data_IF_001012029503
#
_entry.id   IF_001012029503
#
_cell.length_a   1.000
_cell.length_b   1.000
_cell.length_c   1.000
_cell.angle_alpha   90.00
_cell.angle_beta   90.00
_cell.angle_gamma   90.00
#
_symmetry.space_group_name_H-M   'P 1'
#
loop_
_entity.id
_entity.type
_entity.pdbx_description
1 polymer ?
#
# COMPACT_ATOMS: atom_id res chain seq x y z
N UNK A 1 131.34 -40.11 -124.47
CA UNK A 1 132.89 -39.71 -124.77
C UNK A 1 132.37 -39.92 -126.09
N UNK A 2 133.17 -39.11 -127.33
CA UNK A 2 134.16 -38.37 -127.44
C UNK A 2 133.53 -36.79 -127.75
N UNK A 3 134.59 -35.53 -127.64
CA UNK A 3 135.92 -35.73 -127.29
C UNK A 3 136.10 -34.23 -127.06
N UNK A 4 137.29 -34.10 -126.41
CA UNK A 4 138.20 -33.36 -125.82
C UNK A 4 138.31 -31.96 -127.22
N UNK A 5 138.67 -30.84 -126.50
CA UNK A 5 139.94 -30.50 -126.56
C UNK A 5 140.48 -29.56 -127.54
N UNK A 6 140.77 -27.96 -127.41
CA UNK A 6 141.89 -27.83 -126.22
C UNK A 6 143.23 -27.14 -127.22
N UNK A 7 142.94 -26.07 -127.58
CA UNK A 7 144.16 -24.59 -127.15
C UNK A 7 145.42 -24.64 -128.40
N UNK A 8 145.55 -23.53 -129.19
CA UNK A 8 146.80 -22.35 -129.00
C UNK A 8 145.41 -21.19 -128.82
N UNK A 9 144.99 -20.62 -128.41
CA UNK A 9 144.17 -19.12 -127.82
C UNK A 9 143.29 -18.94 -128.25
N UNK A 10 142.36 -19.38 -128.85
CA UNK A 10 140.99 -18.93 -129.65
C UNK A 10 139.92 -19.62 -128.91
N UNK A 11 138.92 -19.63 -128.02
CA UNK A 11 137.46 -20.26 -128.24
C UNK A 11 136.58 -19.25 -128.39
N UNK A 12 136.23 -19.15 -129.75
CA UNK A 12 134.94 -17.83 -129.71
C UNK A 12 133.79 -18.91 -129.82
N UNK A 13 132.65 -18.22 -129.33
CA UNK A 13 131.56 -18.66 -129.62
C UNK A 13 130.71 -17.14 -128.99
N UNK A 14 130.41 -16.49 -130.25
CA UNK A 14 129.42 -14.84 -129.89
C UNK A 14 128.96 -14.62 -129.10
N UNK A 15 128.33 -13.41 -128.21
CA UNK A 15 129.01 -11.87 -129.14
C UNK A 15 128.64 -10.87 -128.30
N UNK A 16 130.08 -10.96 -127.25
CA UNK A 16 131.13 -9.43 -127.53
C UNK A 16 132.30 -9.83 -126.29
N UNK A 17 133.22 -9.94 -126.49
CA UNK A 17 134.59 -9.85 -125.91
C UNK A 17 134.95 -9.00 -124.47
N UNK A 18 135.61 -9.61 -123.80
CA UNK A 18 136.03 -8.65 -122.63
C UNK A 18 137.63 -7.96 -123.57
N UNK A 19 137.35 -6.91 -123.98
CA UNK A 19 138.88 -6.16 -123.83
C UNK A 19 139.46 -5.75 -123.16
N UNK A 20 140.43 -6.45 -122.68
CA UNK A 20 141.80 -5.91 -121.79
C UNK A 20 142.20 -4.75 -122.44
N UNK A 21 141.71 -3.56 -122.65
CA UNK A 21 142.50 -2.66 -122.99
C UNK A 21 141.68 -1.28 -123.06
N UNK A 22 142.16 -0.22 -121.99
CA UNK A 22 141.82 0.86 -122.15
C UNK A 22 139.81 1.35 -121.86
N UNK A 23 139.39 0.71 -121.07
CA UNK A 23 138.07 0.84 -120.33
C UNK A 23 137.67 1.80 -119.98
N UNK A 24 137.33 3.33 -120.76
CA UNK A 24 137.10 4.24 -120.11
C UNK A 24 135.52 4.16 -119.89
N UNK A 25 135.04 4.68 -118.55
CA UNK A 25 134.15 4.65 -117.97
C UNK A 25 132.74 5.74 -118.98
N UNK A 26 133.06 6.37 -119.50
CA UNK A 26 132.64 7.72 -120.15
C UNK A 26 132.02 7.00 -121.61
N UNK A 27 132.34 6.18 -122.43
CA UNK A 27 132.22 5.63 -123.81
C UNK A 27 130.95 4.70 -123.05
N UNK A 28 130.72 4.33 -122.35
CA UNK A 28 129.37 3.37 -122.16
C UNK A 28 128.46 3.76 -121.18
N UNK A 29 128.00 4.77 -120.36
CA UNK A 29 127.36 5.65 -119.40
C UNK A 29 127.41 7.20 -119.48
N UNK A 30 126.65 8.11 -120.51
CA UNK A 30 126.66 9.07 -121.12
C UNK A 30 126.34 10.00 -119.37
N UNK A 31 127.36 11.06 -119.46
CA UNK A 31 127.01 11.85 -118.03
C UNK A 31 126.13 12.91 -117.88
N UNK A 32 124.79 12.68 -119.00
CA UNK A 32 123.60 12.47 -118.53
C UNK A 32 122.24 11.65 -118.15
N UNK A 33 123.30 10.62 -117.34
CA UNK A 33 122.36 9.71 -116.75
C UNK A 33 121.43 10.40 -115.68
N UNK A 34 121.05 11.65 -115.92
CA UNK A 34 119.46 11.20 -115.43
C UNK A 34 118.69 10.64 -114.60
N UNK A 35 117.60 10.61 -114.58
CA UNK A 35 116.57 9.75 -114.11
C UNK A 35 115.73 8.67 -115.58
N UNK A 36 115.93 9.56 -116.60
CA UNK A 36 115.67 8.90 -118.16
C UNK A 36 115.75 7.63 -118.45
N UNK A 37 117.19 7.17 -117.77
CA UNK A 37 118.09 6.01 -117.96
C UNK A 37 116.95 4.59 -117.05
N UNK A 38 116.74 5.22 -116.36
CA UNK A 38 116.00 4.15 -115.80
C UNK A 38 114.39 4.19 -116.16
N UNK A 39 113.92 3.14 -117.10
CA UNK A 39 113.35 2.66 -118.00
C UNK A 39 111.95 1.85 -116.90
N UNK A 40 112.19 1.72 -115.85
CA UNK A 40 111.33 1.12 -114.80
C UNK A 40 110.51 2.42 -114.29
N UNK A 41 111.01 3.45 -114.21
CA UNK A 41 110.36 4.92 -113.80
C UNK A 41 110.19 5.81 -114.58
N UNK A 42 110.74 5.68 -115.84
CA UNK A 42 109.86 5.95 -117.26
C UNK A 42 108.84 6.38 -117.84
N UNK A 43 107.89 5.42 -117.22
CA UNK A 43 105.98 5.28 -117.48
C UNK A 43 106.19 5.04 -115.97
N UNK A 44 105.82 6.72 -115.49
CA UNK A 44 104.67 6.78 -114.12
C UNK A 44 103.95 5.58 -113.46
N UNK A 45 104.04 4.92 -112.78
CA UNK A 45 103.33 4.46 -111.99
C UNK A 45 102.15 4.84 -111.57
N UNK A 46 100.98 5.19 -111.75
CA UNK A 46 99.98 5.38 -110.80
C UNK A 46 99.70 4.91 -109.86
N UNK A 47 100.13 5.41 -108.62
CA UNK A 47 100.07 5.69 -107.02
C UNK A 47 98.74 6.08 -106.59
N UNK A 48 97.86 4.57 -106.44
CA UNK A 48 96.92 5.41 -105.88
C UNK A 48 96.41 4.58 -104.78
N UNK A 49 95.85 5.62 -103.68
CA UNK A 49 94.97 5.14 -102.46
C UNK A 49 94.21 4.61 -102.69
N UNK A 50 93.89 3.26 -101.91
CA UNK A 50 92.42 2.74 -102.05
C UNK A 50 91.31 2.76 -100.74
N UNK A 51 90.63 3.20 -100.81
CA UNK A 51 89.16 3.22 -100.07
C UNK A 51 88.34 4.09 -100.45
N UNK A 52 87.96 4.69 -99.15
CA UNK A 52 87.07 5.86 -99.24
C UNK A 52 87.54 7.14 -99.86
N UNK A 53 88.92 7.57 -99.89
CA UNK A 53 90.03 8.78 -100.87
C UNK A 53 89.41 8.22 -101.80
N UNK A 54 89.52 9.87 -103.07
CA UNK A 54 89.81 9.58 -103.98
C UNK A 54 90.84 10.95 -104.42
N UNK A 55 91.47 10.90 -105.32
CA UNK A 55 92.83 11.20 -105.58
C UNK A 55 92.51 11.07 -107.07
N UNK A 56 93.28 12.20 -108.11
CA UNK A 56 93.81 12.09 -108.95
C UNK A 56 95.45 11.74 -109.07
N UNK A 57 95.51 10.45 -110.54
CA UNK A 57 96.87 10.69 -110.22
C UNK A 57 97.75 11.22 -110.37
N UNK A 58 98.63 11.69 -109.40
CA UNK A 58 99.63 12.17 -109.74
C UNK A 58 100.90 11.93 -110.55
N UNK A 59 101.77 12.67 -111.36
CA UNK A 59 102.90 12.46 -112.08
C UNK A 59 104.37 12.12 -110.90
N UNK A 60 105.12 11.14 -111.29
CA UNK A 60 106.35 11.53 -109.98
C UNK A 60 107.58 11.16 -110.80
N UNK A 61 108.28 12.39 -111.41
CA UNK A 61 109.54 12.22 -112.01
C UNK A 61 110.78 12.35 -111.36
N UNK A 62 110.88 12.37 -110.32
CA UNK A 62 112.20 12.52 -109.18
C UNK A 62 112.71 13.91 -109.29
N UNK A 63 111.71 14.94 -110.11
CA UNK A 63 112.82 16.35 -110.10
C UNK A 63 112.39 17.13 -109.01
N UNK A 64 111.41 16.50 -108.15
CA UNK A 64 111.22 17.33 -107.04
C UNK A 64 110.02 17.06 -105.78
N UNK A 65 109.81 17.06 -105.03
CA UNK A 65 108.86 16.59 -104.35
C UNK A 65 107.26 16.47 -104.72
N UNK A 66 106.51 15.66 -104.62
CA UNK A 66 105.29 15.30 -105.19
C UNK A 66 103.93 15.27 -104.11
N UNK A 67 102.72 16.20 -104.25
CA UNK A 67 102.13 16.79 -103.81
C UNK A 67 100.57 15.75 -104.06
N UNK A 68 100.05 14.80 -103.40
CA UNK A 68 99.09 14.31 -103.68
C UNK A 68 97.63 15.13 -102.86
N UNK A 69 97.68 15.82 -103.26
CA UNK A 69 96.12 16.42 -102.81
C UNK A 69 94.70 15.30 -103.12
N UNK A 70 94.37 14.88 -102.01
CA UNK A 70 93.17 14.12 -101.78
C UNK A 70 92.03 14.11 -100.84
N UNK A 71 90.73 14.11 -101.48
CA UNK A 71 89.67 14.48 -100.61
C UNK A 71 88.78 13.56 -100.54
N UNK A 72 87.92 13.04 -99.45
CA UNK A 72 86.90 12.39 -98.94
C UNK A 72 85.66 13.02 -99.78
N UNK A 73 85.23 12.28 -100.57
CA UNK A 73 83.81 12.99 -101.12
C UNK A 73 82.32 12.65 -100.08
N UNK A 74 81.90 13.91 -99.46
CA UNK A 74 81.03 13.52 -98.39
C UNK A 74 79.93 12.78 -98.49
N UNK A 75 79.69 12.45 -99.62
CA UNK A 75 78.33 10.84 -99.73
C UNK A 75 79.23 10.04 -99.67
N UNK A 76 80.60 9.76 -99.60
CA UNK A 76 81.19 8.31 -98.72
C UNK A 76 81.50 7.94 -97.88
N UNK A 77 81.28 8.89 -96.92
CA UNK A 77 81.52 8.40 -94.99
C UNK A 77 79.90 8.47 -94.51
N UNK A 78 78.93 7.38 -94.78
CA UNK A 78 77.84 7.10 -94.52
C UNK A 78 77.95 6.58 -92.89
N UNK A 79 76.94 7.01 -92.38
CA UNK A 79 76.74 6.77 -90.97
C UNK A 79 77.12 5.09 -90.64
N UNK A 80 77.18 4.37 -91.12
CA UNK A 80 77.73 2.94 -90.94
C UNK A 80 78.98 2.52 -90.61
N UNK A 81 79.67 3.60 -91.90
CA UNK A 81 81.22 3.56 -91.65
C UNK A 81 81.80 4.32 -90.68
N UNK A 82 81.09 4.98 -90.03
CA UNK A 82 81.51 5.46 -88.75
C UNK A 82 81.00 5.47 -87.16
N UNK A 83 82.22 4.22 -86.40
CA UNK A 83 81.59 3.79 -85.83
C UNK A 83 81.15 4.44 -84.54
N UNK A 84 80.02 4.14 -83.54
CA UNK A 84 78.90 4.54 -82.55
C UNK A 84 78.17 6.05 -83.19
N UNK A 85 78.12 6.04 -84.80
CA UNK A 85 77.57 7.28 -85.35
C UNK A 85 75.79 6.95 -84.99
N UNK A 86 75.66 5.81 -85.37
CA UNK A 86 74.26 5.63 -85.29
C UNK A 86 73.65 5.54 -83.89
N UNK A 87 74.62 5.03 -82.93
CA UNK A 87 74.20 4.36 -82.01
C UNK A 87 74.14 6.02 -81.29
N UNK A 88 74.87 7.15 -81.19
CA UNK A 88 74.33 8.47 -81.15
C UNK A 88 73.64 9.34 -81.87
N UNK A 89 72.81 9.17 -83.00
CA UNK A 89 71.55 9.74 -83.87
C UNK A 89 70.48 8.98 -82.57
N UNK A 90 70.37 7.96 -83.01
CA UNK A 90 69.01 6.89 -82.32
C UNK A 90 68.68 7.42 -80.74
N UNK A 91 70.50 7.83 -79.81
CA UNK A 91 69.65 8.74 -78.54
C UNK A 91 69.72 10.12 -78.32
N UNK A 92 69.43 10.64 -79.89
CA UNK A 92 68.70 12.43 -79.84
C UNK A 92 67.45 11.87 -80.13
N UNK A 93 67.03 13.12 -79.93
CA UNK A 93 65.96 13.47 -80.27
C UNK A 93 65.44 14.30 -81.22
N UNK A 94 64.82 14.25 -82.58
CA UNK A 94 64.74 15.36 -83.52
C UNK A 94 64.14 16.68 -83.07
N UNK A 95 64.54 17.38 -83.30
CA UNK A 95 63.78 18.90 -83.35
C UNK A 95 62.79 19.35 -83.81
N UNK A 96 62.67 18.68 -85.07
CA UNK A 96 60.85 18.89 -85.59
C UNK A 96 60.00 17.93 -85.02
N UNK A 97 60.54 16.96 -83.66
CA UNK A 97 59.50 16.33 -83.41
C UNK A 97 59.11 17.10 -81.31
N UNK A 98 59.87 18.10 -81.52
CA UNK A 98 59.66 18.79 -79.93
C UNK A 98 58.43 20.00 -79.84
N UNK A 99 57.78 19.81 -79.21
CA UNK A 99 56.29 20.39 -79.05
C UNK A 99 55.22 20.49 -79.90
N UNK A 100 55.26 19.20 -81.32
CA UNK A 100 54.41 19.58 -81.90
C UNK A 100 53.44 18.03 -82.14
N UNK A 101 52.29 18.22 -82.66
CA UNK A 101 51.28 16.87 -82.39
C UNK A 101 51.79 15.83 -83.12
N UNK A 102 51.77 14.91 -82.57
CA UNK A 102 52.37 13.29 -82.41
C UNK A 102 53.63 13.47 -82.77
N UNK A 103 54.19 14.17 -82.03
CA UNK A 103 55.83 14.70 -81.30
C UNK A 103 55.86 14.03 -80.23
N UNK A 104 56.95 14.71 -79.64
CA UNK A 104 57.71 14.83 -77.98
C UNK A 104 57.25 15.82 -77.67
N UNK A 105 56.92 16.21 -75.78
CA UNK A 105 56.48 17.10 -75.84
C UNK A 105 58.08 17.94 -74.66
N UNK A 106 57.99 18.64 -74.86
CA UNK A 106 59.22 19.87 -74.39
C UNK A 106 59.17 20.03 -72.88
N UNK A 107 60.21 20.35 -72.03
CA UNK A 107 60.33 21.23 -71.00
C UNK A 107 60.28 22.58 -71.17
N UNK A 108 59.80 23.34 -69.79
CA UNK A 108 60.02 24.64 -70.63
C UNK A 108 60.94 25.39 -69.44
N UNK A 109 61.33 26.34 -69.25
CA UNK A 109 62.84 26.87 -68.56
C UNK A 109 63.09 26.38 -66.91
N UNK A 110 61.03 25.95 -66.63
CA UNK A 110 61.09 25.56 -64.78
C UNK A 110 60.89 24.12 -64.81
N UNK A 111 61.99 23.45 -66.14
CA UNK A 111 61.93 21.74 -66.11
C UNK A 111 60.49 21.18 -66.40
N UNK A 112 59.46 21.94 -66.60
CA UNK A 112 58.27 21.11 -66.93
C UNK A 112 57.64 20.80 -67.98
N UNK A 113 56.65 20.22 -68.06
CA UNK A 113 56.10 20.38 -69.75
C UNK A 113 55.23 21.29 -69.58
N UNK A 114 55.07 22.37 -70.62
CA UNK A 114 54.34 23.37 -70.96
C UNK A 114 53.38 23.24 -71.14
N UNK A 115 51.90 23.67 -70.46
CA UNK A 115 50.36 23.89 -70.33
C UNK A 115 49.95 23.15 -71.76
N UNK A 116 50.46 24.30 -72.60
CA UNK A 116 49.99 24.12 -73.82
C UNK A 116 50.01 22.55 -74.42
N UNK A 117 50.65 22.20 -73.95
CA UNK A 117 51.38 20.56 -74.72
C UNK A 117 50.57 19.05 -73.68
N UNK A 118 49.79 19.96 -72.71
CA UNK A 118 49.17 18.58 -71.85
C UNK A 118 47.96 18.95 -72.26
N UNK A 119 47.18 17.64 -73.23
CA UNK A 119 45.79 17.36 -72.98
C UNK A 119 44.53 17.37 -71.69
N UNK A 120 43.73 18.48 -72.08
CA UNK A 120 42.96 19.19 -71.10
C UNK A 120 43.76 19.67 -69.80
N UNK A 121 44.06 20.85 -69.82
CA UNK A 121 44.63 21.12 -68.71
C UNK A 121 43.27 21.01 -67.09
N UNK A 122 43.46 20.06 -66.49
CA UNK A 122 43.58 19.77 -64.99
C UNK A 122 44.28 20.28 -63.98
N UNK A 123 44.05 21.73 -64.26
CA UNK A 123 45.07 22.74 -63.74
C UNK A 123 43.95 23.77 -63.01
N UNK A 124 44.11 23.62 -61.98
CA UNK A 124 43.93 24.08 -60.59
C UNK A 124 42.10 24.08 -59.98
N UNK A 125 42.61 23.32 -59.00
CA UNK A 125 41.63 23.33 -58.07
C UNK A 125 40.93 24.73 -57.30
N UNK A 126 40.35 25.71 -57.73
CA UNK A 126 40.40 26.97 -57.35
C UNK A 126 40.09 27.15 -56.18
N UNK A 127 40.52 27.67 -55.38
CA UNK A 127 40.18 27.69 -53.84
C UNK A 127 39.54 28.90 -53.93
N UNK A 128 38.21 29.44 -52.85
CA UNK A 128 37.79 30.49 -52.89
C UNK A 128 37.24 30.33 -51.20
N UNK A 129 37.56 31.59 -50.20
CA UNK A 129 37.34 31.42 -49.04
C UNK A 129 35.74 30.85 -48.86
N UNK A 130 34.55 30.99 -49.70
CA UNK A 130 33.27 31.08 -50.02
C UNK A 130 32.48 31.10 -51.18
N UNK A 131 31.17 30.33 -51.66
CA UNK A 131 30.57 30.70 -52.81
C UNK A 131 30.63 32.31 -53.40
N UNK A 132 29.88 33.07 -52.48
CA UNK A 132 30.33 34.33 -52.73
C UNK A 132 31.65 34.53 -53.83
N UNK A 133 32.67 34.67 -53.24
CA UNK A 133 34.03 34.95 -53.63
C UNK A 133 34.06 33.98 -54.95
N UNK A 134 33.75 33.39 -55.84
CA UNK A 134 33.83 32.71 -57.01
C UNK A 134 33.52 33.57 -57.77
N UNK A 135 34.41 33.08 -59.08
CA UNK A 135 33.87 33.87 -60.42
C UNK A 135 32.82 34.37 -60.50
N UNK A 136 32.51 35.30 -61.32
CA UNK A 136 31.08 35.59 -61.74
C UNK A 136 30.64 34.24 -62.55
N UNK A 137 31.57 33.65 -63.59
CA UNK A 137 31.11 32.78 -64.79
C UNK A 137 32.36 32.07 -64.42
N UNK A 138 32.14 30.97 -64.27
CA UNK A 138 33.34 29.84 -64.11
C UNK A 138 33.73 29.08 -65.56
N UNK A 139 34.81 28.39 -65.61
CA UNK A 139 35.51 27.96 -66.56
C UNK A 139 34.78 25.81 -66.75
N UNK A 140 34.80 25.60 -67.68
CA UNK A 140 34.68 24.43 -68.18
C UNK A 140 35.89 23.36 -67.19
N UNK A 141 36.09 22.22 -66.58
CA UNK A 141 36.63 21.37 -66.25
C UNK A 141 37.65 21.84 -64.97
N UNK A 142 37.52 23.01 -64.60
CA UNK A 142 37.51 23.58 -63.48
C UNK A 142 36.94 22.61 -62.52
N UNK A 143 37.71 22.08 -61.08
CA UNK A 143 37.20 22.19 -59.82
C UNK A 143 37.18 23.06 -59.08
N UNK A 144 36.14 23.94 -58.05
CA UNK A 144 36.21 25.04 -57.65
C UNK A 144 35.85 24.63 -55.78
N UNK A 145 36.71 24.82 -55.03
CA UNK A 145 36.32 24.25 -53.57
C UNK A 145 35.97 25.44 -52.80
N UNK A 146 35.00 25.64 -51.92
CA UNK A 146 34.79 26.93 -50.65
C UNK A 146 35.37 26.32 -49.77
N UNK A 147 36.10 27.10 -49.00
CA UNK A 147 36.81 26.64 -47.59
C UNK A 147 36.09 26.95 -46.67
N UNK A 148 34.42 27.43 -46.39
CA UNK A 148 34.02 28.07 -45.44
C UNK A 148 33.38 27.17 -44.93
N UNK A 149 32.45 26.34 -45.68
CA UNK A 149 31.71 24.67 -45.76
C UNK A 149 32.38 23.68 -46.24
N UNK A 150 34.16 23.63 -46.89
CA UNK A 150 33.90 22.69 -47.42
C UNK A 150 33.51 22.17 -48.24
N UNK A 151 33.09 22.27 -49.47
CA UNK A 151 32.06 22.23 -50.31
C UNK A 151 32.70 21.99 -51.60
N UNK A 152 32.59 21.19 -52.97
CA UNK A 152 33.65 20.63 -54.22
C UNK A 152 32.59 21.35 -54.81
N UNK A 153 32.36 22.02 -55.62
CA UNK A 153 31.58 22.65 -57.39
C UNK A 153 32.31 22.53 -58.93
N UNK A 154 31.20 22.12 -59.62
CA UNK A 154 32.14 22.15 -61.24
C UNK A 154 31.00 23.29 -61.53
N UNK A 155 31.31 23.82 -62.78
CA UNK A 155 31.18 24.71 -63.43
C UNK A 155 30.25 23.96 -64.65
N UNK A 156 28.89 23.76 -64.88
CA UNK A 156 27.75 23.49 -65.61
C UNK A 156 28.04 23.68 -67.18
N UNK A 157 28.26 25.30 -67.38
CA UNK A 157 28.50 26.19 -68.36
C UNK A 157 27.57 27.26 -68.51
N UNK A 158 26.48 27.53 -67.07
CA UNK A 158 25.95 28.59 -66.64
C UNK A 158 25.62 28.19 -65.02
N UNK A 159 26.09 27.64 -64.56
CA UNK A 159 25.78 27.80 -63.14
C UNK A 159 26.88 27.00 -62.19
N UNK A 160 27.37 27.09 -61.14
CA UNK A 160 28.29 26.18 -60.40
C UNK A 160 27.49 25.11 -59.81
N UNK A 161 27.62 24.06 -60.10
CA UNK A 161 26.97 23.18 -59.60
C UNK A 161 27.98 22.30 -58.20
N UNK A 162 27.27 21.89 -57.52
CA UNK A 162 27.20 20.93 -56.33
C UNK A 162 27.73 19.33 -56.68
N UNK A 163 29.45 19.41 -56.22
CA UNK A 163 29.44 17.85 -56.56
C UNK A 163 28.60 16.87 -55.70
N UNK A 164 29.15 17.13 -54.64
CA UNK A 164 27.98 15.73 -53.90
C UNK A 164 27.56 16.71 -52.89
N UNK A 165 26.16 17.20 -53.30
CA UNK A 165 25.25 18.09 -52.24
C UNK A 165 24.97 16.87 -50.70
N UNK A 166 25.14 17.71 -49.72
CA UNK A 166 24.52 16.85 -48.50
C UNK A 166 23.00 17.13 -48.71
N UNK A 167 22.08 15.91 -48.61
CA UNK A 167 20.99 16.27 -48.17
C UNK A 167 20.38 17.11 -47.04
N UNK A 168 21.41 17.31 -46.21
CA UNK A 168 20.91 18.12 -45.01
C UNK A 168 20.60 17.71 -43.71
N UNK A 169 19.66 16.96 -44.21
CA UNK A 169 18.93 15.76 -43.05
C UNK A 169 18.30 14.73 -43.69
N UNK A 170 18.57 13.49 -42.74
CA UNK A 170 17.59 12.45 -43.22
C UNK A 170 16.42 12.11 -43.31
N UNK A 171 15.70 13.25 -43.11
CA UNK A 171 14.77 13.39 -43.93
C UNK A 171 14.30 13.67 -45.01
N UNK A 172 15.73 14.19 -45.51
CA UNK A 172 15.44 14.92 -47.41
C UNK A 172 15.99 13.85 -48.31
N UNK A 173 16.12 12.53 -47.36
CA UNK A 173 16.34 11.41 -48.29
C UNK A 173 15.86 10.69 -48.18
N UNK A 174 15.06 10.27 -49.62
CA UNK A 174 14.16 8.86 -49.65
C UNK A 174 14.28 7.70 -48.99
N UNK A 175 13.58 7.37 -48.08
CA UNK A 175 13.68 5.50 -47.83
C UNK A 175 13.79 4.49 -48.53
N UNK A 176 14.78 3.87 -49.07
CA UNK A 176 14.46 2.80 -50.05
C UNK A 176 15.01 1.63 -49.88
N UNK A 177 14.86 0.22 -50.23
CA UNK A 177 15.51 -0.87 -50.32
C UNK A 177 16.30 -0.93 -49.62
N UNK A 178 17.71 0.02 -50.06
CA UNK A 178 18.90 0.11 -49.34
C UNK A 178 19.29 1.39 -48.85
N UNK A 179 18.68 2.17 -48.49
CA UNK A 179 19.16 3.42 -47.46
C UNK A 179 18.14 3.17 -46.09
N UNK A 180 17.85 2.37 -45.48
CA UNK A 180 16.95 2.53 -44.44
C UNK A 180 18.19 2.95 -42.87
N UNK A 181 17.47 4.31 -42.84
CA UNK A 181 18.60 4.96 -41.80
C UNK A 181 17.84 4.10 -40.16
N UNK A 182 16.65 4.25 -40.35
CA UNK A 182 15.89 3.53 -39.36
C UNK A 182 15.65 2.21 -39.99
N UNK A 183 15.89 1.27 -38.99
CA UNK A 183 15.08 0.21 -39.56
C UNK A 183 13.69 0.06 -38.41
N UNK A 184 12.75 -0.80 -38.39
CA UNK A 184 11.65 -0.94 -37.48
C UNK A 184 12.00 -1.89 -36.37
N UNK A 185 13.36 -2.68 -36.44
CA UNK A 185 13.88 -3.14 -35.40
C UNK A 185 14.72 -2.12 -34.51
N UNK A 186 15.22 -0.95 -35.01
CA UNK A 186 16.09 0.22 -34.30
C UNK A 186 15.00 1.51 -33.56
N UNK A 187 13.85 1.49 -34.29
CA UNK A 187 12.59 2.15 -33.82
C UNK A 187 12.09 1.10 -32.48
N UNK A 188 12.02 0.49 -32.56
CA UNK A 188 10.92 -0.91 -31.57
C UNK A 188 12.03 -1.10 -30.42
N UNK A 189 13.55 -0.74 -30.67
CA UNK A 189 14.75 -1.00 -29.83
C UNK A 189 14.33 0.82 -28.47
N UNK A 190 14.00 1.62 -29.55
CA UNK A 190 13.93 2.96 -28.69
C UNK A 190 12.67 3.76 -28.42
N UNK A 191 11.80 2.53 -28.73
CA UNK A 191 10.29 2.47 -27.67
C UNK A 191 10.69 2.77 -26.18
N UNK A 192 9.75 3.69 -25.12
CA UNK A 192 9.60 4.01 -24.25
C UNK A 192 9.38 2.48 -23.41
N UNK A 193 8.44 2.09 -24.26
CA UNK A 193 7.45 0.98 -23.68
C UNK A 193 8.43 -0.40 -24.29
N UNK A 194 8.99 -1.32 -23.76
CA UNK A 194 9.41 -1.83 -24.60
C UNK A 194 8.53 -3.49 -24.80
N UNK A 195 7.80 -4.12 -23.66
CA UNK A 195 6.51 -4.73 -23.66
C UNK A 195 5.72 -4.15 -22.91
N UNK A 196 4.72 -4.76 -22.55
CA UNK A 196 3.60 -4.99 -21.52
C UNK A 196 3.21 -5.89 -21.26
N UNK A 197 2.84 -6.41 -19.64
CA UNK A 197 2.93 -7.87 -18.91
C UNK A 197 3.63 -8.83 -19.94
N UNK A 198 5.18 -8.67 -20.36
CA UNK A 198 5.74 -9.90 -21.30
C UNK A 198 5.51 -9.75 -22.87
N UNK A 199 4.21 -9.24 -23.00
CA UNK A 199 4.17 -9.39 -24.58
C UNK A 199 4.67 -8.08 -25.45
N UNK A 200 4.88 -8.15 -26.33
CA UNK A 200 5.84 -7.77 -27.81
C UNK A 200 5.05 -7.17 -29.01
N UNK A 201 4.77 -6.10 -29.66
CA UNK A 201 4.29 -6.14 -30.67
C UNK A 201 3.07 -5.11 -30.56
N UNK A 202 1.94 -5.54 -31.08
CA UNK A 202 0.33 -5.29 -31.16
C UNK A 202 0.16 -5.89 -29.59
N UNK A 203 -0.29 -5.35 -28.65
CA UNK A 203 -0.77 -5.87 -27.75
C UNK A 203 -2.17 -5.39 -27.71
N UNK A 204 -2.92 -6.28 -27.34
CA UNK A 204 -4.71 -6.24 -27.24
C UNK A 204 -4.54 -6.47 -25.53
N UNK A 205 -4.81 -5.60 -24.56
CA UNK A 205 -4.99 -6.20 -23.27
C UNK A 205 -6.56 -6.62 -22.87
N UNK A 206 -6.63 -7.20 -21.90
CA UNK A 206 -7.31 -7.71 -21.10
C UNK A 206 -7.45 -7.46 -19.65
N UNK A 207 -8.34 -7.43 -19.13
CA UNK A 207 -8.12 -7.01 -17.26
C UNK A 207 -7.30 -7.88 -16.83
N UNK A 208 -7.59 -8.95 -16.83
CA UNK A 208 -6.64 -9.98 -16.14
C UNK A 208 -4.94 -9.88 -16.46
N UNK A 209 -4.87 -9.03 -17.68
CA UNK A 209 -3.26 -8.82 -18.04
C UNK A 209 -2.49 -7.63 -16.98
N UNK A 210 -3.15 -7.00 -16.65
CA UNK A 210 -2.77 -5.81 -15.59
C UNK A 210 -3.04 -6.31 -13.65
N UNK A 211 -3.87 -7.56 -13.83
CA UNK A 211 -4.22 -8.06 -12.53
C UNK A 211 -5.32 -7.39 -12.08
N UNK A 212 -6.13 -7.52 -13.07
CA UNK A 212 -7.40 -6.58 -12.71
C UNK A 212 -9.01 -7.61 -12.90
N UNK A 213 -8.57 -8.65 -13.05
CA UNK A 213 -9.56 -9.86 -13.75
C UNK A 213 -10.83 -9.86 -12.83
N UNK A 214 -10.61 -9.44 -11.38
CA UNK A 214 -11.94 -9.72 -11.06
C UNK A 214 -12.69 -8.04 -10.84
N UNK A 215 -12.06 -6.96 -11.10
CA UNK A 215 -12.41 -5.32 -11.23
C UNK A 215 -13.87 -5.08 -12.42
N UNK A 216 -14.67 -5.16 -11.80
CA UNK A 216 -15.79 -5.30 -12.93
C UNK A 216 -15.78 -3.80 -13.62
N UNK A 217 -15.67 -3.12 -14.86
CA UNK A 217 -15.92 -1.69 -15.10
C UNK A 217 -17.24 -1.35 -15.37
N UNK A 218 -17.92 -1.58 -14.11
CA UNK A 218 -19.27 -1.22 -14.04
C UNK A 218 -19.74 0.09 -13.51
N UNK A 219 -20.47 1.00 -14.07
CA UNK A 219 -20.86 2.13 -13.32
C UNK A 219 -21.14 2.04 -11.72
N UNK A 220 -21.11 2.84 -10.80
CA UNK A 220 -21.03 2.67 -9.39
C UNK A 220 -23.01 2.43 -9.03
N UNK A 221 -23.75 3.10 -10.38
CA UNK A 221 -24.87 2.81 -9.99
C UNK A 221 -25.74 1.24 -10.34
N UNK A 222 -24.53 0.50 -11.42
CA UNK A 222 -24.97 -0.63 -11.55
C UNK A 222 -24.10 -1.54 -11.29
N UNK A 223 -23.64 -1.16 -9.97
CA UNK A 223 -23.00 -2.43 -9.20
C UNK A 223 -23.93 -2.84 -8.20
N UNK A 224 -24.23 -4.33 -8.27
CA UNK A 224 -24.37 -5.04 -7.01
C UNK A 224 -24.11 -4.70 -5.84
N UNK A 225 -25.31 -5.02 -5.02
CA UNK A 225 -24.70 -4.19 -3.52
C UNK A 225 -24.90 -6.40 -3.20
N UNK A 226 -24.32 -6.31 -2.56
CA UNK A 226 -23.71 -7.64 -1.81
C UNK A 226 -24.51 -8.51 -0.96
N UNK A 227 -24.95 -9.59 -0.98
CA UNK A 227 -26.15 -10.64 -0.47
C UNK A 227 -26.36 -10.09 0.61
N UNK A 228 -24.64 -9.72 1.73
CA UNK A 228 -24.33 -9.88 2.97
C UNK A 228 -25.05 -8.34 3.13
N UNK A 229 -25.01 -7.35 2.45
CA UNK A 229 -25.69 -5.52 2.08
C UNK A 229 -26.90 -5.44 2.06
N UNK A 230 -27.41 -7.14 1.19
CA UNK A 230 -28.99 -6.61 0.79
C UNK A 230 -29.72 -7.19 1.82
N UNK A 231 -29.54 -8.16 2.92
CA UNK A 231 -29.97 -9.23 3.83
C UNK A 231 -29.66 -8.42 5.09
N UNK A 232 -28.30 -7.00 5.21
CA UNK A 232 -28.49 -6.76 6.63
C UNK A 232 -29.47 -5.30 6.70
N UNK A 233 -29.53 -4.74 4.90
CA UNK A 233 -30.54 -3.99 5.06
C UNK A 233 -32.09 -4.34 5.00
N UNK A 234 -32.40 -5.86 4.22
CA UNK A 234 -33.69 -6.08 4.91
C UNK A 234 -34.40 -6.54 6.10
N UNK A 235 -33.05 -6.43 7.18
CA UNK A 235 -32.99 -6.98 8.67
C UNK A 235 -33.17 -5.63 9.46
N UNK A 236 -33.45 -4.31 8.65
CA UNK A 236 -34.36 -3.12 9.39
C UNK A 236 -35.15 -2.91 9.01
N UNK A 237 -36.15 -2.11 10.27
CA UNK A 237 -37.21 -1.84 10.18
C UNK A 237 -37.80 -1.33 9.46
N UNK A 238 -38.41 -1.03 8.32
CA UNK A 238 -38.76 0.37 7.30
C UNK A 238 -39.14 1.25 8.76
N UNK A 239 -39.22 2.53 8.31
CA UNK A 239 -39.41 3.72 8.80
C UNK A 239 -41.16 4.04 8.26
N UNK A 240 -41.71 3.51 7.23
CA UNK A 240 -42.79 3.38 6.94
C UNK A 240 -43.80 2.70 7.55
N UNK A 241 -43.14 1.27 8.05
CA UNK A 241 -43.66 0.33 8.73
C UNK A 241 -43.66 0.73 10.26
N UNK A 242 -42.95 1.87 10.87
CA UNK A 242 -42.96 1.80 12.21
C UNK A 242 -43.96 3.20 12.13
N UNK A 243 -44.91 3.20 12.04
CA UNK A 243 -46.14 4.18 12.45
C UNK A 243 -46.50 4.79 13.89
N UNK A 244 -47.12 5.62 14.21
CA UNK A 244 -47.53 6.22 15.40
C UNK A 244 -48.58 4.87 15.93
N UNK A 245 -49.45 4.41 14.99
CA UNK A 245 -50.65 3.04 14.96
C UNK A 245 -49.63 2.07 15.73
N UNK A 246 -48.45 1.90 15.14
CA UNK A 246 -47.83 0.45 15.28
C UNK A 246 -47.09 0.54 16.65
N UNK A 247 -46.56 1.50 17.15
CA UNK A 247 -45.59 2.20 18.49
C UNK A 247 -47.53 1.62 19.32
N UNK A 248 -48.20 1.91 19.44
CA UNK A 248 -49.08 2.11 19.93
C UNK A 248 -49.76 0.51 20.35
N UNK A 249 -49.89 0.02 19.42
CA UNK A 249 -50.23 -1.49 18.98
C UNK A 249 -49.03 -2.09 20.04
N UNK A 250 -47.99 -1.61 19.79
CA UNK A 250 -46.53 -2.38 20.55
C UNK A 250 -47.09 -2.42 22.27
N UNK A 251 -47.37 -1.21 22.44
CA UNK A 251 -47.13 -0.95 24.00
C UNK A 251 -48.18 -1.25 24.34
N UNK A 252 -49.33 -1.28 23.95
CA UNK A 252 -50.89 -2.12 24.13
C UNK A 252 -50.37 -3.62 24.71
N UNK A 253 -49.55 -4.17 24.33
CA UNK A 253 -49.59 -5.55 24.45
C UNK A 253 -48.23 -5.92 25.99
N UNK A 254 -47.81 -5.09 26.46
CA UNK A 254 -46.62 -4.62 27.53
C UNK A 254 -47.32 -4.60 28.96
N UNK A 255 -48.75 -4.27 28.87
CA UNK A 255 -49.33 -3.90 30.15
C UNK A 255 -50.81 -4.17 30.62
N UNK A 256 -50.90 -4.26 31.69
CA UNK A 256 -52.11 -5.03 32.14
C UNK A 256 -53.56 -4.28 32.33
N UNK A 257 -54.68 -4.83 32.67
CA UNK A 257 -55.85 -4.97 31.58
C UNK A 257 -56.46 -4.04 30.78
N UNK A 258 -56.26 -4.07 29.16
CA UNK A 258 -56.68 -3.14 28.25
C UNK A 258 -55.86 -2.35 27.13
N UNK A 259 -54.79 -1.89 28.08
CA UNK A 259 -53.66 -1.54 27.34
C UNK A 259 -52.96 -0.39 27.67
N UNK A 260 -53.22 0.28 29.04
CA UNK A 260 -52.37 0.77 29.57
C UNK A 260 -52.23 2.45 28.78
N UNK A 261 -50.86 2.97 29.44
CA UNK A 261 -50.81 3.99 29.55
C UNK A 261 -51.60 4.66 30.66
N UNK A 262 -51.91 3.97 31.45
CA UNK A 262 -52.79 4.39 32.93
C UNK A 262 -51.40 4.42 34.05
N UNK A 263 -50.82 5.64 33.94
CA UNK A 263 -50.17 6.35 34.21
C UNK A 263 -50.56 7.11 36.13
N UNK A 264 -52.28 7.58 35.53
CA UNK A 264 -53.32 7.97 36.45
C UNK A 264 -54.63 7.01 36.96
N UNK A 265 -54.37 5.67 36.95
CA UNK A 265 -55.67 4.74 37.58
C UNK A 265 -54.85 3.71 38.20
N UNK A 266 -55.58 3.21 39.52
CA UNK A 266 -55.00 2.20 40.34
C UNK A 266 -56.23 1.22 39.76
N UNK A 267 -55.84 0.03 39.31
CA UNK A 267 -56.27 -1.28 38.97
C UNK A 267 -58.06 -0.98 38.12
N UNK A 268 -57.88 0.29 37.34
CA UNK A 268 -58.73 0.31 36.50
C UNK A 268 -59.75 1.45 36.83
N UNK A 269 -59.33 1.86 38.14
CA UNK A 269 -60.22 3.32 38.99
C UNK A 269 -59.53 4.44 39.05
N UNK A 270 -60.09 4.99 38.83
CA UNK A 270 -59.90 7.03 38.78
C UNK A 270 -59.94 7.27 40.35
N UNK A 271 -59.20 8.09 40.74
CA UNK A 271 -58.89 8.61 41.69
C UNK A 271 -60.12 9.12 42.87
N UNK A 272 -61.14 9.35 42.21
CA UNK A 272 -62.50 10.03 42.43
C UNK A 272 -63.13 8.51 42.96
N UNK A 273 -63.22 7.74 42.83
CA UNK A 273 -63.52 5.98 43.07
C UNK A 273 -63.27 5.79 44.25
N UNK A 274 -62.12 6.18 44.75
CA UNK A 274 -61.53 5.84 45.93
C UNK A 274 -61.80 6.69 47.19
N UNK A 275 -62.62 8.23 46.72
CA UNK A 275 -63.11 8.81 47.68
C UNK A 275 -64.50 8.66 48.12
N UNK A 276 -65.49 7.67 47.33
CA UNK A 276 -66.34 7.72 47.59
C UNK A 276 -66.50 6.34 48.57
N UNK A 277 -67.37 6.74 49.65
CA UNK A 277 -66.89 5.60 50.94
C UNK A 277 -68.45 4.23 50.51
N UNK A 278 -69.10 4.71 49.90
CA UNK A 278 -69.78 3.32 48.96
C UNK A 278 -68.91 2.58 48.78
N UNK A 279 -68.45 2.86 47.99
CA UNK A 279 -67.27 1.78 47.19
C UNK A 279 -65.93 0.87 48.25
N UNK A 280 -66.47 1.24 49.34
CA UNK A 280 -65.36 0.53 50.52
C UNK A 280 -66.12 -0.96 50.57
N UNK A 281 -65.31 -2.01 50.24
CA UNK A 281 -66.09 -2.99 50.52
C UNK A 281 -65.75 -3.79 51.63
N UNK A 282 -65.19 -2.82 52.65
CA UNK A 282 -64.79 -3.34 53.98
C UNK A 282 -65.29 -2.28 55.29
N UNK A 283 -64.20 -3.47 56.06
CA UNK A 283 -64.67 -2.70 57.49
C UNK A 283 -63.76 -1.48 57.81
N UNK A 284 -64.64 -0.37 57.66
CA UNK A 284 -63.37 1.23 58.66
C UNK A 284 -63.63 0.91 59.75
N UNK A 285 -61.95 0.89 60.07
CA UNK A 285 -61.53 1.38 61.43
C UNK A 285 -62.14 2.65 62.20
N UNK A 286 -62.44 2.29 63.15
CA UNK A 286 -63.14 3.31 64.18
C UNK A 286 -62.06 4.74 64.18
N UNK A 287 -60.74 4.44 63.84
CA UNK A 287 -59.95 6.17 63.92
C UNK A 287 -60.27 6.69 63.05
N UNK A 288 -60.80 6.47 61.59
CA UNK A 288 -60.71 6.75 60.34
C UNK A 288 -62.43 7.61 60.20
N UNK A 289 -63.30 7.27 61.14
CA UNK A 289 -64.75 7.71 61.23
C UNK A 289 -64.55 9.67 61.81
N UNK A 290 -65.00 10.07 61.90
CA UNK A 290 -65.24 11.49 62.55
C UNK A 290 -65.95 11.26 63.80
N UNK A 291 -65.68 12.00 65.11
CA UNK A 291 -66.27 11.67 66.38
C UNK A 291 -67.53 12.08 66.30
N UNK A 292 -68.11 11.26 66.01
CA UNK A 292 -69.67 11.08 66.45
C UNK A 292 -70.23 11.63 67.97
N UNK A 293 -70.70 12.64 67.60
CA UNK A 293 -71.33 13.14 69.41
C UNK A 293 -72.92 12.60 69.38
N UNK A 294 -72.94 12.41 70.40
CA UNK A 294 -74.76 12.27 70.83
C UNK A 294 -75.85 12.77 69.64
N UNK A 295 -75.42 14.14 68.93
CA UNK A 295 -76.03 14.76 68.35
C UNK A 295 -76.49 14.09 66.60
N UNK A 296 -75.07 13.49 66.44
CA UNK A 296 -74.73 12.63 65.08
C UNK A 296 -75.53 11.82 65.12
N UNK A 297 -76.00 11.06 65.71
CA UNK A 297 -76.87 9.87 65.88
C UNK A 297 -78.37 9.57 66.27
N UNK A 298 -78.87 10.91 66.88
CA UNK A 298 -80.28 11.25 67.24
C UNK A 298 -80.42 10.95 68.69
N UNK A 299 -79.26 11.05 69.35
CA UNK A 299 -79.72 10.36 71.06
C UNK A 299 -79.48 11.29 71.93
N UNK A 300 -79.62 12.67 71.71
CA UNK A 300 -79.39 13.58 72.08
C UNK A 300 -80.30 13.62 73.67
N UNK A 301 -81.10 13.04 74.35
CA UNK A 301 -81.80 12.91 75.29
C UNK A 301 -81.36 11.55 76.26
N UNK A 302 -80.17 10.63 75.26
CA UNK A 302 -80.00 9.96 76.10
C UNK A 302 -79.00 9.61 76.70
N UNK A 303 -79.06 10.17 78.21
CA UNK A 303 -78.19 9.89 79.32
C UNK A 303 -76.95 8.59 79.26
N UNK A 304 -75.90 8.41 79.34
CA UNK A 304 -74.90 7.28 79.97
C UNK A 304 -74.23 7.45 81.39
N UNK A 305 -75.53 7.50 82.09
CA UNK A 305 -74.59 7.60 83.30
C UNK A 305 -75.75 6.86 83.82
N UNK A 306 -74.92 5.47 84.57
CA UNK A 306 -76.14 4.02 84.85
C UNK A 306 -77.20 4.97 85.88
N UNK A 307 -78.03 3.71 85.59
CA UNK A 307 -79.43 4.07 86.18
C UNK A 307 -79.42 3.98 88.03
N UNK A 308 -78.31 3.56 88.90
CA UNK A 308 -78.30 3.83 89.87
C UNK A 308 -78.01 5.55 90.25
N UNK A 309 -77.59 5.84 89.31
CA UNK A 309 -76.05 7.24 89.51
C UNK A 309 -77.48 8.26 88.69
N UNK A 310 -79.04 7.96 88.42
CA UNK A 310 -79.54 9.25 87.45
C UNK A 310 -80.59 9.96 88.95
N UNK A 311 -81.03 10.57 88.84
CA UNK A 311 -81.07 11.68 90.19
C UNK A 311 -82.85 11.46 90.17
N UNK A 312 -83.96 11.09 91.34
CA UNK A 312 -84.86 11.12 91.22
C UNK A 312 -86.14 12.17 91.22
N UNK A 313 -86.89 12.66 90.40
CA UNK A 313 -87.10 13.95 89.50
C UNK A 313 -87.96 14.36 90.91
N UNK A 314 -87.46 15.85 91.07
CA UNK A 314 -88.06 16.88 91.55
C UNK A 314 -89.49 16.84 92.07
N UNK A 315 -90.15 16.34 90.93
CA UNK A 315 -91.88 16.20 91.48
C UNK A 315 -92.16 14.63 92.35
N UNK A 316 -91.21 13.25 92.02
CA UNK A 316 -91.83 12.70 92.79
C UNK A 316 -91.42 12.67 94.51
N UNK A 317 -90.05 13.48 94.51
CA UNK A 317 -89.86 13.80 96.02
C UNK A 317 -90.97 15.05 96.46
N UNK A 318 -91.38 15.68 95.90
CA UNK A 318 -92.69 16.52 96.16
C UNK A 318 -93.27 15.82 96.29
N UNK A 319 -93.95 14.73 95.89
CA UNK A 319 -95.02 13.70 95.91
C UNK A 319 -95.00 13.00 97.67
N UNK A 320 -93.92 12.45 97.61
CA UNK A 320 -93.31 11.53 98.62
C UNK A 320 -93.46 12.58 100.15
N UNK A 321 -92.93 13.66 99.91
CA UNK A 321 -93.19 14.82 101.24
C UNK A 321 -94.58 15.09 101.66
N UNK A 322 -95.28 15.16 100.52
CA UNK A 322 -96.65 15.51 100.58
C UNK A 322 -97.31 14.10 101.68
N UNK A 323 -96.99 12.90 100.90
CA UNK A 323 -97.94 11.38 101.54
C UNK A 323 -97.22 11.50 102.68
N UNK A 324 -96.20 12.00 103.37
CA UNK A 324 -95.90 11.58 104.70
C UNK A 324 -95.94 12.61 105.63
N UNK A 325 -96.10 13.81 105.45
CA UNK A 325 -97.38 14.87 106.02
C UNK A 325 -98.80 14.66 106.04
N UNK A 326 -99.51 14.30 105.17
CA UNK A 326 -100.84 13.45 105.21
C UNK A 326 -100.99 12.71 106.15
N UNK A 327 -100.24 11.78 106.02
CA UNK A 327 -99.86 10.23 107.19
C UNK A 327 -99.98 10.74 108.67
N UNK A 328 -99.25 11.72 108.91
CA UNK A 328 -99.05 12.33 109.95
C UNK A 328 -100.20 13.50 110.71
N UNK A 329 -100.82 14.20 110.09
CA UNK A 329 -101.72 15.00 110.26
C UNK A 329 -103.15 14.48 110.83
N UNK A 330 -103.27 13.12 110.01
CA UNK A 330 -104.79 12.60 110.54
C UNK A 330 -105.06 11.95 111.62
N UNK A 331 -106.09 12.72 112.19
CA UNK A 331 -106.87 12.54 113.81
C UNK A 331 -106.77 11.20 114.08
N UNK A 332 -106.53 10.37 115.22
CA UNK A 332 -106.99 9.33 115.70
C UNK A 332 -108.37 8.65 115.25
N UNK A 333 -107.88 7.71 114.68
CA UNK A 333 -109.64 6.89 114.49
C UNK A 333 -110.17 6.23 115.61
N UNK A 334 -109.65 6.54 116.73
CA UNK A 334 -110.06 5.78 118.05
C UNK A 334 -109.72 6.43 119.09
N UNK A 335 -110.85 7.61 119.48
CA UNK A 335 -110.52 8.85 120.24
C UNK A 335 -110.95 7.82 121.92
N UNK A 336 -111.73 6.70 122.10
CA UNK A 336 -111.78 5.62 123.34
C UNK A 336 -110.65 5.05 123.51
N UNK A 337 -109.59 4.91 122.99
CA UNK A 337 -108.32 4.11 123.51
C UNK A 337 -107.20 5.01 123.48
N UNK A 338 -106.84 4.34 124.98
CA UNK A 338 -106.30 5.43 125.33
C UNK A 338 -104.40 5.87 124.03
N UNK A 339 -104.37 6.68 124.22
CA UNK A 339 -103.23 6.78 123.01
C UNK A 339 -101.73 5.82 123.62
N UNK A 340 -100.98 5.89 122.85
CA UNK A 340 -100.01 4.71 123.09
C UNK A 340 -99.20 5.08 124.89
N UNK A 341 -99.28 6.83 125.19
CA UNK A 341 -98.65 7.23 126.43
C UNK A 341 -99.81 6.68 127.25
N UNK A 342 -100.86 7.00 126.81
CA UNK A 342 -101.94 6.72 127.91
C UNK A 342 -102.17 5.07 128.12
N UNK A 343 -102.62 4.80 127.80
CA UNK A 343 -101.98 3.04 127.52
C UNK A 343 -101.04 2.47 128.05
N UNK A 344 -99.94 3.10 128.13
CA UNK A 344 -98.24 2.85 128.96
C UNK A 344 -98.56 2.92 130.72
N UNK A 345 -99.89 3.53 130.70
CA UNK A 345 -100.19 3.87 132.26
C UNK A 345 -101.07 3.38 133.00
N UNK A 346 -101.82 2.79 131.95
CA UNK A 346 -103.01 2.15 132.27
C UNK A 346 -102.75 0.99 132.35
N UNK A 347 -102.11 0.53 131.31
CA UNK A 347 -101.74 -1.26 130.96
C UNK A 347 -100.22 -1.73 130.79
N UNK A 348 -99.64 -1.42 131.91
CA UNK A 348 -98.14 -1.74 132.59
C UNK A 348 -98.11 -3.44 132.02
N UNK A 349 -97.19 -3.25 131.74
CA UNK A 349 -96.47 -5.33 131.10
C UNK A 349 -95.91 -5.34 132.26
N UNK A 350 -96.05 -6.32 133.48
CA UNK A 350 -95.77 -7.64 133.64
C UNK A 350 -94.32 -7.79 133.53
N UNK A 351 -93.82 -7.81 134.51
CA UNK A 351 -92.46 -8.05 135.45
C UNK A 351 -93.10 -8.85 136.74
N UNK A 352 -93.94 -8.72 137.09
CA UNK A 352 -95.15 -8.67 138.20
C UNK A 352 -94.66 -10.03 138.87
N UNK A 353 -94.41 -9.59 140.72
CA UNK A 353 -94.82 -10.30 141.90
C UNK A 353 -96.40 -10.81 141.68
N UNK A 354 -97.04 -11.47 141.71
CA UNK A 354 -98.21 -11.51 140.83
C UNK A 354 -99.33 -12.12 140.03
N UNK A 355 -99.73 -13.77 140.39
CA UNK A 355 -100.52 -14.89 139.87
C UNK A 355 -99.49 -15.12 138.77
N UNK A 356 -98.47 -14.92 138.12
CA UNK A 356 -97.73 -15.47 137.63
C UNK A 356 -96.63 -16.22 137.86
N UNK A 357 -96.02 -15.59 139.12
CA UNK A 357 -94.76 -15.78 139.35
C UNK A 357 -95.14 -17.28 140.73
N UNK A 358 -96.26 -17.16 141.11
CA UNK A 358 -96.56 -18.78 141.68
C UNK A 358 -97.15 -19.71 140.62
N UNK A 359 -97.47 -19.63 139.28
CA UNK A 359 -97.50 -20.41 138.18
C UNK A 359 -96.22 -20.80 137.78
N UNK A 360 -95.01 -19.94 137.40
CA UNK A 360 -93.85 -20.71 136.72
C UNK A 360 -93.14 -20.80 138.20
N UNK A 361 -92.48 -20.86 139.24
CA UNK A 361 -92.63 -21.53 140.33
C UNK A 361 -93.33 -22.86 140.50
N UNK A 362 -94.59 -23.17 140.32
CA UNK A 362 -94.91 -24.81 140.38
C UNK A 362 -94.54 -25.35 139.25
N UNK A 363 -94.26 -24.45 137.84
CA UNK A 363 -93.64 -25.35 136.82
C UNK A 363 -92.60 -25.57 136.77
N UNK A 364 -91.96 -25.00 137.46
CA UNK A 364 -90.25 -25.46 137.63
C UNK A 364 -89.67 -26.37 138.81
N UNK A 365 -90.43 -26.61 139.47
CA UNK A 365 -90.50 -27.81 140.91
C UNK A 365 -91.51 -28.74 140.19
N UNK A 366 -91.64 -29.08 138.43
CA UNK A 366 -92.28 -30.22 138.20
C UNK A 366 -91.27 -30.74 136.95
N UNK A 367 -90.55 -31.83 137.33
CA UNK A 367 -89.45 -31.90 136.34
C UNK A 367 -89.91 -31.81 134.49
N UNK A 368 -89.65 -31.38 133.96
CA UNK A 368 -89.85 -31.64 132.09
C UNK A 368 -89.88 -32.87 131.54
N UNK A 369 -91.09 -33.00 131.34
CA UNK A 369 -91.49 -34.39 131.07
C UNK A 369 -90.64 -34.52 129.57
N UNK A 370 -89.93 -33.59 128.89
CA UNK A 370 -90.18 -33.89 127.25
C UNK A 370 -88.77 -33.98 126.45
N UNK A 371 -88.08 -34.68 127.39
CA UNK A 371 -86.42 -35.36 126.71
C UNK A 371 -85.92 -35.56 125.72
N UNK A 372 -87.00 -35.53 124.79
CA UNK A 372 -86.94 -36.23 123.22
C UNK A 372 -86.96 -35.66 122.06
N UNK A 373 -87.16 -34.37 122.21
CA UNK A 373 -87.18 -33.86 120.53
C UNK A 373 -86.28 -32.21 120.53
N UNK A 374 -85.10 -32.79 121.40
CA UNK A 374 -83.52 -31.77 120.87
C UNK A 374 -82.60 -33.10 120.43
N UNK A 375 -82.28 -33.19 119.09
CA UNK A 375 -81.84 -33.62 117.87
C UNK A 375 -80.00 -34.33 118.39
N UNK A 376 -79.99 -33.92 119.61
CA UNK A 376 -78.38 -33.98 119.89
C UNK A 376 -77.69 -34.98 119.43
N UNK A 377 -78.21 -35.79 119.02
CA UNK A 377 -77.26 -37.10 118.09
C UNK A 377 -76.68 -37.12 117.25
N UNK A 378 -77.56 -36.03 116.20
CA UNK A 378 -76.49 -35.50 115.18
C UNK A 378 -75.65 -34.59 115.33
N UNK A 379 -75.37 -33.97 116.52
CA UNK A 379 -74.43 -32.56 116.82
C UNK A 379 -73.45 -33.58 117.33
N UNK A 380 -73.15 -34.91 118.21
CA UNK A 380 -72.13 -35.21 118.84
C UNK A 380 -71.82 -36.26 117.50
N UNK A 381 -72.72 -36.55 116.72
CA UNK A 381 -72.19 -37.88 115.42
C UNK A 381 -71.31 -36.97 114.61
N UNK A 382 -71.45 -35.46 114.74
CA UNK A 382 -70.43 -34.31 113.53
C UNK A 382 -69.32 -34.55 114.08
N UNK A 383 -69.30 -34.38 115.56
CA UNK A 383 -68.22 -33.96 116.84
C UNK A 383 -67.18 -35.28 116.11
N UNK A 384 -68.01 -36.46 116.20
CA UNK A 384 -66.82 -37.49 116.49
C UNK A 384 -66.23 -37.78 114.82
N UNK A 385 -66.40 -37.53 114.17
CA UNK A 385 -66.01 -37.31 112.33
C UNK A 385 -64.98 -36.07 112.24
N UNK A 386 -65.36 -35.44 112.68
CA UNK A 386 -64.02 -34.02 112.89
C UNK A 386 -62.86 -34.72 113.28
N UNK A 387 -63.23 -35.35 114.72
CA UNK A 387 -61.93 -35.60 115.67
C UNK A 387 -61.29 -36.87 114.45
N UNK A 388 -61.85 -37.60 113.76
CA UNK A 388 -61.12 -38.64 113.22
C UNK A 388 -60.24 -38.46 112.46
N UNK A 389 -60.79 -37.16 111.59
CA UNK A 389 -60.19 -36.75 110.44
C UNK A 389 -59.19 -35.97 110.83
N UNK A 390 -59.14 -35.43 112.30
CA UNK A 390 -57.86 -34.76 112.51
C UNK A 390 -56.81 -35.69 112.87
N UNK A 391 -56.97 -37.02 113.15
CA UNK A 391 -55.90 -38.40 113.35
C UNK A 391 -55.32 -38.90 111.97
N UNK A 392 -56.67 -38.36 110.88
CA UNK A 392 -55.58 -39.26 109.66
C UNK A 392 -54.87 -38.04 108.94
N UNK A 393 -55.23 -36.96 109.10
CA UNK A 393 -54.40 -35.56 108.60
C UNK A 393 -52.76 -35.53 109.33
N UNK A 394 -52.74 -36.11 110.21
CA UNK A 394 -51.22 -35.60 111.57
C UNK A 394 -51.05 -37.13 111.14
N UNK A 395 -51.16 -38.35 110.87
CA UNK A 395 -50.65 -39.29 110.61
C UNK A 395 -50.33 -38.97 108.51
N UNK A 396 -51.08 -38.23 107.94
CA UNK A 396 -50.45 -38.02 106.36
C UNK A 396 -49.21 -36.96 107.09
N UNK A 397 -49.32 -36.00 107.76
CA UNK A 397 -48.06 -35.05 107.95
C UNK A 397 -46.78 -36.06 108.38
N UNK A 398 -46.92 -37.03 109.07
CA UNK A 398 -45.64 -38.15 109.90
C UNK A 398 -45.40 -38.83 108.33
N UNK A 399 -46.20 -39.55 107.54
CA UNK A 399 -45.76 -40.02 105.99
C UNK A 399 -45.12 -39.07 105.41
N UNK A 400 -45.71 -37.69 105.36
CA UNK A 400 -44.85 -36.68 104.62
C UNK A 400 -43.69 -36.57 104.60
N UNK A 401 -42.99 -36.42 105.83
CA UNK A 401 -42.02 -36.13 106.50
C UNK A 401 -40.75 -36.96 106.21
N UNK A 402 -41.16 -38.57 106.27
CA UNK A 402 -40.83 -39.70 106.16
C UNK A 402 -40.13 -39.14 104.53
N UNK A 403 -40.93 -39.15 103.39
CA UNK A 403 -40.86 -39.33 102.20
C UNK A 403 -39.62 -37.68 101.89
N UNK A 404 -39.78 -36.59 102.86
CA UNK A 404 -38.64 -35.84 102.66
C UNK A 404 -37.61 -36.33 102.88
N UNK A 405 -37.57 -37.12 103.98
CA UNK A 405 -36.01 -37.45 104.71
C UNK A 405 -35.79 -38.23 103.66
N UNK A 406 -36.26 -39.55 102.85
CA UNK A 406 -36.02 -40.37 102.35
C UNK A 406 -35.28 -39.35 100.75
N UNK A 407 -36.48 -38.04 100.39
CA UNK A 407 -35.68 -37.77 98.81
C UNK A 407 -34.31 -36.97 99.58
N UNK A 408 -34.38 -36.01 100.95
CA UNK A 408 -32.54 -35.87 101.15
C UNK A 408 -31.97 -36.87 101.03
N UNK A 409 -31.77 -38.17 101.49
CA UNK A 409 -30.91 -39.00 101.64
C UNK A 409 -30.80 -39.14 100.23
N UNK A 410 -31.89 -39.84 99.25
CA UNK A 410 -31.49 -39.58 97.92
C UNK A 410 -30.89 -39.04 97.18
N UNK A 411 -31.35 -37.26 97.42
CA UNK A 411 -30.25 -36.14 97.30
C UNK A 411 -28.62 -36.01 97.19
N UNK A 412 -28.30 -36.89 98.64
CA UNK A 412 -27.19 -37.21 98.66
C UNK A 412 -26.38 -38.43 98.24
N UNK A 413 -27.21 -39.03 97.90
CA UNK A 413 -26.44 -40.16 97.06
C UNK A 413 -26.25 -39.78 95.77
N UNK A 414 -26.98 -39.27 95.15
CA UNK A 414 -26.98 -38.49 93.41
C UNK A 414 -25.70 -37.67 93.90
N UNK A 415 -25.63 -36.57 94.68
CA UNK A 415 -24.47 -35.67 94.79
C UNK A 415 -22.48 -36.74 94.86
N UNK A 416 -22.77 -38.18 96.18
CA UNK A 416 -21.80 -39.22 95.64
C UNK A 416 -21.35 -39.26 94.05
N UNK A 417 -22.43 -40.03 93.65
CA UNK A 417 -22.60 -40.35 92.22
C UNK A 417 -21.79 -39.27 91.38
N UNK A 418 -22.31 -38.00 91.47
CA UNK A 418 -21.77 -36.95 90.69
C UNK A 418 -20.45 -37.10 91.10
N UNK A 419 -19.99 -36.70 92.54
CA UNK A 419 -18.71 -36.94 92.82
C UNK A 419 -17.56 -38.21 92.30
N UNK A 420 -17.84 -39.42 92.16
CA UNK A 420 -17.57 -40.23 92.15
C UNK A 420 -17.09 -40.33 90.50
N UNK A 421 -17.81 -39.72 89.89
CA UNK A 421 -18.34 -39.56 87.71
C UNK A 421 -16.64 -38.57 87.70
N UNK A 422 -16.63 -37.61 88.19
CA UNK A 422 -15.47 -36.60 88.24
C UNK A 422 -14.10 -37.06 88.91
N UNK A 423 -14.07 -38.51 89.34
CA UNK A 423 -12.99 -38.98 90.19
C UNK A 423 -11.98 -39.73 88.70
N UNK A 424 -12.67 -40.10 87.52
CA UNK A 424 -12.37 -40.59 86.75
C UNK A 424 -11.72 -40.08 85.46
N UNK A 425 -11.80 -39.08 85.63
CA UNK A 425 -11.22 -38.20 84.42
C UNK A 425 -9.86 -37.97 84.70
#
# INVERSE_FOLDING_TARGET
MPGNGIINGLKIDGNNAWHAGNFNPLDYLGVNATAAAATKLANARNFSLSGVITSAGVVFDGSGNVTLVSEIADSALTVSKVAGLQTALNALVPQNLLGVANGVATLGADGKIPSAQIPGSMDDVLEAPSYATLPAVGEAGKLYLTLDQNRSWRWSGSTYVEINPSPGSTDAVPEGQLNLYFTTARAAAAAPVQSVNGRVGAVTLSASDVGLGNVNNTADADKPVSTAQAAAIAAKLDASSYTAADVLAKLKTVDGEGSGLDADLLAGQSPAFYRDLANVTGTLAKSNLPTLTKSDVGLQFVDNTSDANKPVSTAQAAAIAAAVTALKGEADPFPTYLSKTEGDVLYAPISTTGAADAAVAAHVAEADPHDQYTLKSTTDALDTRVDAVEVDVTAVQGRLDVVESDIATLSASVDNVDNTSDADK
#
